data_IF_070076178612
#
_entry.id   IF_070076178612
#
_cell.length_a   1.000
_cell.length_b   1.000
_cell.length_c   1.000
_cell.angle_alpha   90.00
_cell.angle_beta   90.00
_cell.angle_gamma   90.00
#
_symmetry.space_group_name_H-M   'P 1'
#
loop_
_entity.id
_entity.type
_entity.pdbx_description
1 polymer ?
#
# COMPACT_ATOMS: atom_id res chain seq x y z
N UNK A 1 -9.35 23.92 8.32
CA UNK A 1 -7.93 23.30 8.39
C UNK A 1 -8.40 22.05 8.52
N UNK A 2 -7.64 20.91 8.02
CA UNK A 2 -7.78 19.72 8.32
C UNK A 2 -6.43 19.47 9.08
N UNK A 3 -6.19 18.36 9.99
CA UNK A 3 -4.99 18.09 11.08
C UNK A 3 -5.67 16.13 11.05
N UNK A 4 -4.39 15.49 11.38
CA UNK A 4 -4.37 14.17 11.76
C UNK A 4 -3.27 14.39 13.11
N UNK A 5 -3.98 14.40 13.95
CA UNK A 5 -3.51 14.33 15.29
C UNK A 5 -2.28 12.85 15.38
N UNK A 6 -1.37 12.94 16.63
CA UNK A 6 -1.38 11.87 17.50
C UNK A 6 -2.58 10.95 17.62
N UNK A 7 -3.46 11.57 18.73
CA UNK A 7 -4.77 11.06 19.22
C UNK A 7 -5.91 10.29 17.93
N UNK A 8 -5.57 10.98 16.70
CA UNK A 8 -6.20 10.32 15.51
C UNK A 8 -5.64 9.50 14.99
N UNK A 9 -4.34 9.34 15.00
CA UNK A 9 -3.84 8.06 14.99
C UNK A 9 -3.50 7.05 15.20
N UNK A 10 -3.47 7.13 16.72
CA UNK A 10 -3.68 6.06 17.60
C UNK A 10 -5.15 5.33 17.44
N UNK A 11 -6.05 6.20 17.53
CA UNK A 11 -7.39 5.69 17.41
C UNK A 11 -7.44 4.93 15.80
N UNK A 12 -6.68 5.55 14.80
CA UNK A 12 -6.95 4.76 13.48
C UNK A 12 -6.26 3.27 13.48
N UNK A 13 -5.09 3.25 14.11
CA UNK A 13 -4.45 1.92 14.06
C UNK A 13 -5.04 0.96 15.23
N UNK A 14 -5.97 1.43 15.95
CA UNK A 14 -6.74 0.37 16.82
C UNK A 14 -8.15 -0.02 16.17
N UNK A 15 -8.57 0.70 15.47
CA UNK A 15 -9.43 0.89 14.20
C UNK A 15 -9.09 -0.27 13.41
N UNK A 16 -7.98 -0.15 13.11
CA UNK A 16 -7.26 -1.53 11.51
C UNK A 16 -7.02 -2.50 12.62
N UNK A 17 -6.37 -3.06 13.78
CA UNK A 17 -6.54 -4.31 14.92
C UNK A 17 -7.95 -4.26 14.60
N UNK A 18 -8.97 -4.06 14.53
CA UNK A 18 -10.59 -4.50 14.34
C UNK A 18 -10.64 -4.98 13.78
N UNK A 19 -9.94 -4.59 12.15
CA UNK A 19 -11.02 -4.55 10.77
C UNK A 19 -10.64 -5.77 10.33
N UNK A 20 -11.55 -6.74 9.36
CA UNK A 20 -11.19 -7.35 9.22
C UNK A 20 -9.96 -7.99 7.64
N UNK A 21 -9.22 -6.68 7.71
CA UNK A 21 -8.51 -6.64 6.38
C UNK A 21 -7.06 -5.94 7.00
N UNK A 22 -7.33 -5.84 8.86
CA UNK A 22 -5.90 -5.01 9.57
C UNK A 22 -5.85 -3.46 9.01
N UNK A 23 -6.81 -3.18 7.94
CA UNK A 23 -6.28 -1.48 7.49
C UNK A 23 -7.32 -0.26 7.95
N UNK A 24 -7.06 0.49 8.42
CA UNK A 24 -8.53 1.71 8.39
C UNK A 24 -8.10 3.03 7.54
N UNK A 25 -9.12 3.72 6.35
CA UNK A 25 -8.27 4.46 6.09
C UNK A 25 -9.57 6.05 7.32
N UNK A 26 -8.39 7.13 6.84
CA UNK A 26 -8.63 8.36 7.82
C UNK A 26 -8.88 9.06 5.68
N UNK A 27 -9.84 9.32 4.92
CA UNK A 27 -10.02 10.19 4.06
C UNK A 27 -9.72 11.91 4.28
N UNK A 28 -8.94 12.68 3.94
CA UNK A 28 -8.89 13.74 4.25
C UNK A 28 -9.09 15.22 2.91
N UNK A 29 -8.96 14.36 1.93
CA UNK A 29 -10.02 14.72 0.80
C UNK A 29 -11.39 14.76 1.30
N UNK A 30 -12.77 15.68 0.76
CA UNK A 30 -14.10 15.64 1.33
C UNK A 30 -14.86 14.59 0.96
N UNK A 31 -14.37 14.59 -0.27
CA UNK A 31 -15.30 13.44 -1.39
C UNK A 31 -14.53 12.59 -2.04
N UNK A 32 -15.58 11.04 -2.19
CA UNK A 32 -14.01 10.38 -3.42
C UNK A 32 -14.25 11.12 -4.71
N UNK A 33 -15.22 12.05 -5.20
CA UNK A 33 -14.58 12.43 -6.42
C UNK A 33 -14.02 13.67 -6.41
N UNK A 34 -13.01 14.19 -4.98
CA UNK A 34 -12.04 15.36 -5.13
C UNK A 34 -11.06 15.00 -6.45
N UNK A 35 -10.69 15.80 -6.98
CA UNK A 35 -9.99 16.13 -7.87
C UNK A 35 -8.39 16.08 -7.44
N UNK A 36 -8.22 15.71 -6.19
CA UNK A 36 -7.02 14.88 -5.51
C UNK A 36 -7.19 14.22 -3.81
N UNK A 37 -7.06 12.76 -4.78
CA UNK A 37 -6.70 11.74 -3.23
C UNK A 37 -5.75 11.77 -2.18
N UNK A 38 -6.43 12.47 -1.20
CA UNK A 38 -5.43 12.39 0.40
C UNK A 38 -5.76 11.65 1.15
N UNK A 39 -4.71 10.44 1.51
CA UNK A 39 -5.69 9.78 2.94
C UNK A 39 -4.46 9.08 3.61
N UNK A 40 -4.84 8.99 5.16
CA UNK A 40 -3.67 7.89 5.78
C UNK A 40 -4.81 6.61 5.57
N UNK A 41 -4.10 5.97 5.78
CA UNK A 41 -3.91 4.47 5.84
C UNK A 41 -3.15 3.72 7.21
N UNK A 42 -3.97 3.24 8.01
CA UNK A 42 -3.50 2.66 8.89
C UNK A 42 -3.51 1.08 8.70
N UNK A 43 -2.29 0.11 8.78
CA UNK A 43 -2.01 -0.93 8.34
C UNK A 43 -0.77 -1.46 9.02
N UNK A 44 -2.03 -2.75 9.47
CA UNK A 44 -1.24 -3.45 10.78
C UNK A 44 -0.64 -4.90 9.94
N UNK A 45 0.93 -5.09 10.93
CA UNK A 45 1.29 -6.26 10.46
C UNK A 45 -0.07 -7.50 9.94
N UNK A 46 0.09 -8.01 9.03
CA UNK A 46 -1.05 -9.22 8.00
C UNK A 46 -2.04 -8.30 7.18
N UNK A 47 -1.85 -6.96 6.95
CA UNK A 47 -2.44 -6.60 5.70
C UNK A 47 -2.35 -7.05 4.83
N UNK A 48 -2.87 -7.26 4.00
CA UNK A 48 -2.43 -7.77 2.74
C UNK A 48 -2.64 -7.03 1.52
N UNK A 49 -1.88 -6.62 0.86
CA UNK A 49 -1.95 -5.49 -0.28
C UNK A 49 -1.54 -6.20 -1.55
N UNK A 50 -2.59 -6.60 -2.36
CA UNK A 50 -2.42 -7.82 -3.68
C UNK A 50 -1.73 -6.37 -4.55
N UNK A 51 -0.19 -7.27 -5.24
CA UNK A 51 0.37 -6.00 -6.11
C UNK A 51 -0.47 -5.60 -7.18
N UNK A 52 -0.62 -4.16 -7.36
CA UNK A 52 -1.39 -3.82 -8.47
C UNK A 52 -1.17 -2.77 -9.30
N UNK A 53 -1.86 -2.13 -10.22
CA UNK A 53 -1.27 -0.04 -10.52
C UNK A 53 -2.60 0.36 -10.06
N UNK A 54 -2.16 1.49 -10.81
CA UNK A 54 -3.20 2.63 -11.21
C UNK A 54 -2.95 2.99 -12.13
N UNK A 55 -4.08 2.81 -13.57
CA UNK A 55 -3.35 3.41 -14.97
C UNK A 55 -3.29 5.12 -15.29
N UNK A 56 -4.45 5.69 -14.35
CA UNK A 56 -4.68 7.01 -14.30
C UNK A 56 -4.28 7.91 -13.84
N UNK A 57 -3.54 7.68 -12.75
CA UNK A 57 -3.09 8.70 -11.80
C UNK A 57 -1.39 8.14 -11.36
N UNK A 58 -0.76 8.96 -10.84
CA UNK A 58 0.60 8.70 -10.27
C UNK A 58 -0.41 8.17 -7.87
N UNK A 59 1.02 7.73 -7.86
CA UNK A 59 0.71 7.57 -6.55
C UNK A 59 2.06 8.12 -5.40
N UNK A 60 1.66 9.03 -4.84
CA UNK A 60 2.89 9.35 -3.70
C UNK A 60 2.77 8.84 -2.34
N UNK A 61 3.90 8.10 -1.63
CA UNK A 61 3.09 7.33 -0.73
C UNK A 61 4.61 8.07 0.53
N UNK A 62 4.03 8.56 1.81
CA UNK A 62 5.41 8.68 2.64
C UNK A 62 4.59 8.07 4.20
N UNK A 63 5.30 7.42 5.16
CA UNK A 63 5.05 7.36 6.65
C UNK A 63 4.79 8.14 7.22
N UNK A 64 3.47 8.25 8.04
CA UNK A 64 3.11 9.51 8.97
C UNK A 64 3.52 8.28 10.68
N UNK A 65 3.91 7.04 10.48
CA UNK A 65 4.51 6.30 11.47
C UNK A 65 4.74 5.36 11.11
N UNK A 66 5.68 4.36 11.75
CA UNK A 66 5.94 3.10 11.07
C UNK A 66 7.19 2.58 9.86
N UNK A 67 7.15 1.56 9.31
CA UNK A 67 8.17 1.30 8.19
C UNK A 67 7.24 0.65 7.37
N UNK A 68 7.26 0.94 5.67
CA UNK A 68 6.80 -0.26 4.91
C UNK A 68 7.34 -0.47 4.10
N UNK A 69 7.77 -1.57 3.57
CA UNK A 69 8.40 -1.87 2.65
C UNK A 69 7.44 -1.81 0.93
N UNK A 70 7.93 -1.08 0.14
CA UNK A 70 7.22 -0.77 -0.86
C UNK A 70 8.16 -1.56 -2.52
N UNK A 71 7.20 -2.56 -3.06
CA UNK A 71 7.76 -3.06 -4.13
C UNK A 71 7.47 -2.81 -5.51
N UNK A 72 8.44 -2.42 -6.62
CA UNK A 72 7.79 -2.45 -7.78
C UNK A 72 8.15 -3.42 -8.42
N UNK A 73 7.06 -3.46 -10.01
CA UNK A 73 7.43 -4.98 -10.77
C UNK A 73 7.57 -4.44 -12.26
N UNK A 74 7.96 -5.18 -12.65
CA UNK A 74 7.38 -5.54 -14.40
C UNK A 74 6.31 -5.97 -14.35
N UNK A 75 6.00 -6.32 -15.84
CA UNK A 75 4.53 -7.28 -16.21
C UNK A 75 5.16 -8.29 -15.88
N UNK A 76 6.10 -8.90 -15.69
CA UNK A 76 6.48 -10.35 -15.59
C UNK A 76 6.54 -10.98 -14.45
N UNK A 77 5.81 -9.79 -13.26
CA UNK A 77 5.97 -9.92 -11.97
C UNK A 77 7.92 -10.09 -11.07
N UNK A 78 8.80 -9.29 -11.91
CA UNK A 78 10.13 -9.67 -11.58
C UNK A 78 10.16 -7.99 -10.56
N UNK A 79 10.80 -8.14 -9.82
CA UNK A 79 10.95 -6.61 -8.55
C UNK A 79 12.12 -5.88 -9.91
N UNK A 80 11.71 -4.90 -9.67
CA UNK A 80 12.46 -3.62 -10.51
C UNK A 80 12.99 -2.29 -9.06
N UNK A 81 12.00 -2.30 -7.93
CA UNK A 81 12.59 -1.56 -6.86
C UNK A 81 12.18 -1.86 -5.72
N UNK A 82 12.77 -1.27 -4.59
CA UNK A 82 12.68 -1.75 -3.17
C UNK A 82 12.97 -0.63 -2.47
N UNK A 83 12.16 -0.18 -2.01
CA UNK A 83 12.24 1.38 -0.93
C UNK A 83 11.34 0.46 0.46
N UNK A 84 12.48 0.80 1.80
CA UNK A 84 11.34 0.76 3.31
C UNK A 84 11.00 2.46 3.20
N UNK A 85 10.16 2.30 3.47
CA UNK A 85 9.27 3.96 3.98
C UNK A 85 9.60 3.86 5.34
N UNK A 86 10.13 5.07 5.42
CA UNK A 86 10.27 5.29 7.25
C UNK A 86 11.68 4.59 7.98
N UNK A 87 12.35 4.12 6.80
CA UNK A 87 14.02 3.83 7.28
C UNK A 87 15.08 4.21 6.04
N UNK A 88 14.75 3.48 4.55
CA UNK A 88 15.85 4.15 4.08
C UNK A 88 15.43 5.36 2.81
N UNK A 89 14.09 5.16 2.84
CA UNK A 89 13.49 6.34 1.89
C UNK A 89 11.91 7.20 2.88
N UNK A 90 12.35 7.95 2.36
CA UNK A 90 10.80 9.06 3.44
C UNK A 90 9.58 9.57 2.22
N UNK A 91 9.93 9.34 0.97
CA UNK A 91 8.93 10.03 0.25
C UNK A 91 8.83 9.07 -0.82
N UNK A 92 8.23 8.03 -1.45
CA UNK A 92 8.35 7.70 -2.75
C UNK A 92 6.97 7.95 -3.70
N UNK A 93 6.97 8.57 -5.09
CA UNK A 93 6.06 8.19 -6.12
C UNK A 93 6.39 7.76 -7.44
N UNK A 94 5.23 7.22 -7.59
CA UNK A 94 5.40 6.30 -8.55
C UNK A 94 4.56 6.89 -9.48
N UNK A 95 5.28 6.19 -11.24
CA UNK A 95 4.28 6.81 -11.92
C UNK A 95 2.95 6.31 -12.29
N UNK A 96 2.09 6.77 -13.06
CA UNK A 96 0.94 6.34 -13.21
C UNK A 96 0.95 4.92 -14.06
N UNK A 97 0.39 3.68 -14.10
CA UNK A 97 0.48 2.40 -14.27
C UNK A 97 1.74 1.32 -13.56
N UNK A 98 2.31 1.86 -12.94
CA UNK A 98 3.54 1.20 -11.98
C UNK A 98 3.06 0.20 -11.37
N UNK A 99 3.31 -1.31 -11.33
CA UNK A 99 3.08 -2.11 -10.54
C UNK A 99 3.42 -2.24 -9.45
N UNK A 100 3.11 -2.52 -8.26
CA UNK A 100 3.38 -1.85 -7.11
C UNK A 100 2.55 -2.77 -5.66
N UNK A 101 3.44 -3.11 -4.63
CA UNK A 101 2.72 -3.86 -3.47
C UNK A 101 3.48 -3.48 -2.29
N UNK A 102 2.50 -3.12 -1.18
CA UNK A 102 2.96 -2.57 0.23
C UNK A 102 2.88 -3.54 1.20
N UNK A 103 3.97 -3.49 1.91
CA UNK A 103 4.05 -4.22 3.19
C UNK A 103 4.46 -3.21 4.56
N UNK A 104 3.21 -3.29 5.50
CA UNK A 104 3.35 -2.83 7.02
C UNK A 104 4.52 -3.68 7.74
N UNK A 105 5.55 -3.33 8.11
CA UNK A 105 6.73 -3.93 9.24
C UNK A 105 5.97 -3.43 10.45
N UNK A 106 5.44 -2.42 11.16
CA UNK A 106 5.50 -2.40 12.19
C UNK A 106 3.96 -1.80 12.87
N UNK A 107 3.81 -2.76 14.07
CA UNK A 107 2.27 -2.33 14.90
C UNK A 107 2.10 -0.94 14.78
N UNK A 108 1.28 -0.61 13.98
CA UNK A 108 0.36 0.68 14.31
C UNK A 108 1.15 1.96 13.39
N UNK A 109 1.53 1.18 12.20
CA UNK A 109 2.20 1.38 11.06
C UNK A 109 1.16 2.10 10.28
N UNK A 110 1.21 3.79 9.89
CA UNK A 110 -0.10 4.54 9.24
C UNK A 110 1.07 5.09 7.99
N UNK A 111 0.13 5.06 7.12
CA UNK A 111 0.93 5.72 5.75
C UNK A 111 0.18 6.38 5.02
N UNK A 112 0.36 7.63 4.43
CA UNK A 112 -0.29 8.81 4.17
C UNK A 112 -0.02 8.55 2.45
N UNK A 113 -1.54 9.01 1.50
CA UNK A 113 -0.81 8.73 0.29
C UNK A 113 -2.02 9.56 -0.21
N UNK A 114 -1.66 10.08 -1.62
CA UNK A 114 -1.74 11.21 -2.56
C UNK A 114 -1.90 10.55 -3.90
N UNK A 115 -3.12 10.79 -4.62
CA UNK A 115 -3.26 10.30 -5.98
C UNK A 115 -3.92 11.44 -6.97
N UNK A 116 -3.53 11.42 -7.75
CA UNK A 116 -4.41 13.03 -9.00
C UNK A 116 -5.93 12.10 -9.26
N UNK A 117 -6.92 12.89 -9.14
CA UNK A 117 -8.09 11.95 -9.88
C UNK A 117 -8.95 12.04 -8.57
N UNK A 118 -10.07 11.82 -9.03
CA UNK A 118 -11.45 10.94 -7.97
C UNK A 118 -10.86 9.46 -7.63
N UNK A 119 -11.44 9.07 -6.90
CA UNK A 119 -11.62 7.96 -6.20
C UNK A 119 -12.25 6.46 -7.65
N UNK A 120 -11.17 5.56 -8.32
CA UNK A 120 -11.55 4.93 -8.96
C UNK A 120 -11.09 3.20 -8.30
N UNK A 121 -12.05 2.38 -8.52
CA UNK A 121 -11.78 0.91 -8.05
C UNK A 121 -10.44 0.36 -9.09
N UNK A 122 -9.63 -0.06 -8.61
CA UNK A 122 -8.86 -1.24 -8.84
C UNK A 122 -9.81 -1.96 -9.92
N UNK A 123 -9.63 -2.37 -11.89
CA UNK A 123 -10.32 -2.98 -12.49
C UNK A 123 -9.49 -4.76 -12.10
N UNK A 124 -10.12 -5.58 -12.33
CA UNK A 124 -9.65 -6.89 -12.42
C UNK A 124 -8.28 -7.23 -12.85
N UNK A 125 -8.13 -6.33 -14.20
CA UNK A 125 -6.64 -6.93 -15.20
C UNK A 125 -5.49 -5.83 -14.50
N UNK A 126 -5.95 -4.78 -13.55
CA UNK A 126 -4.91 -4.27 -12.96
C UNK A 126 -4.61 -4.83 -11.70
N UNK A 127 -5.02 -6.16 -11.24
CA UNK A 127 -3.93 -7.23 -10.27
C UNK A 127 -3.48 -7.25 -11.13
N UNK A 128 -2.20 -8.25 -10.28
CA UNK A 128 -0.88 -8.86 -10.59
C UNK A 128 -1.79 -10.10 -10.56
N UNK A 129 -1.81 -11.24 -11.92
CA UNK A 129 -2.35 -12.53 -12.26
C UNK A 129 -1.57 -13.15 -11.02
N UNK A 130 -0.33 -13.02 -11.00
CA UNK A 130 -0.05 -13.98 -10.27
C UNK A 130 0.29 -14.28 -8.63
N UNK A 131 -0.54 -13.21 -8.43
CA UNK A 131 -0.77 -12.67 -6.83
C UNK A 131 -2.14 -13.37 -6.66
N UNK A 132 -2.01 -13.96 -5.49
CA UNK A 132 -3.45 -14.49 -4.74
C UNK A 132 -4.42 -13.44 -4.18
N UNK A 133 -5.58 -13.95 -4.60
CA UNK A 133 -6.87 -12.46 -4.62
C UNK A 133 -6.55 -12.83 -2.82
N UNK A 134 -7.47 -11.51 -2.75
CA UNK A 134 -7.30 -11.33 -1.14
C UNK A 134 -8.58 -12.29 -0.20
N UNK A 135 -8.12 -12.90 0.90
CA UNK A 135 -8.57 -14.27 1.38
C UNK A 135 -8.21 -15.79 0.79
N UNK A 136 -7.62 -15.60 -0.34
CA UNK A 136 -7.13 -17.00 -0.91
C UNK A 136 -6.08 -17.37 -0.24
N UNK A 137 -5.62 -18.70 -0.40
CA UNK A 137 -4.36 -19.39 0.56
C UNK A 137 -2.96 -18.61 -0.74
N UNK A 138 -1.71 -18.91 0.52
CA UNK A 138 -0.73 -17.69 -0.34
C UNK A 138 -0.80 -16.66 0.03
N UNK A 139 -1.50 -15.78 0.10
CA UNK A 139 -2.10 -14.30 0.72
C UNK A 139 -0.19 -14.72 1.50
N UNK A 140 -0.07 -15.54 2.85
CA UNK A 140 0.51 -15.06 3.97
C UNK A 140 1.76 -15.13 3.74
N UNK A 141 2.11 -16.49 2.50
CA UNK A 141 3.65 -16.82 2.15
C UNK A 141 4.19 -15.96 1.03
N UNK A 142 3.22 -15.02 0.32
CA UNK A 142 3.69 -13.91 -0.45
C UNK A 142 3.85 -12.46 0.25
N UNK A 143 3.28 -12.39 1.20
CA UNK A 143 3.78 -11.12 2.42
C UNK A 143 5.01 -11.53 2.74
N UNK A 144 5.19 -12.82 3.41
CA UNK A 144 6.94 -13.56 4.43
C UNK A 144 7.42 -13.20 2.48
N UNK A 145 7.09 -13.44 1.48
CA UNK A 145 8.06 -13.15 0.20
C UNK A 145 8.55 -11.34 0.45
N UNK A 146 7.63 -10.30 0.32
CA UNK A 146 7.44 -8.90 0.31
C UNK A 146 8.46 -8.45 0.92
N UNK A 147 8.53 -9.17 2.57
CA UNK A 147 9.36 -8.51 2.92
C UNK A 147 11.19 -8.84 3.24
N UNK A 148 11.43 -10.10 2.17
CA UNK A 148 12.99 -10.19 2.27
C UNK A 148 12.98 -9.89 0.19
N UNK A 149 12.32 -10.17 -0.51
CA UNK A 149 12.62 -9.63 -1.90
C UNK A 149 13.23 -8.44 -1.99
N UNK A 150 14.22 -8.93 -2.97
CA UNK A 150 14.97 -8.01 -3.56
C UNK A 150 15.24 -7.68 -4.99
N UNK A 151 15.63 -6.41 -5.36
CA UNK A 151 15.41 -5.97 -7.21
C UNK A 151 16.11 -7.25 -8.16
N UNK A 152 15.27 -7.58 -8.80
CA UNK A 152 15.84 -9.07 -9.77
C UNK A 152 15.20 -10.15 -9.09
N UNK A 153 14.79 -10.41 -8.51
CA UNK A 153 14.10 -11.42 -7.68
C UNK A 153 12.56 -11.25 -8.87
N UNK A 154 12.02 -12.55 -9.39
CA UNK A 154 11.01 -12.66 -10.06
C UNK A 154 9.93 -13.64 -8.99
N UNK A 155 8.89 -13.52 -9.39
CA UNK A 155 7.13 -14.17 -8.88
C UNK A 155 7.54 -15.03 -8.00
N UNK A 156 6.94 -14.75 -6.81
CA UNK A 156 6.74 -15.35 -5.96
C UNK A 156 5.50 -17.09 -6.25
N UNK A 157 6.57 -18.24 -6.56
CA UNK A 157 6.07 -19.14 -6.85
C UNK A 157 5.21 -20.33 -5.80
N UNK A 158 4.17 -20.18 -5.41
CA UNK A 158 3.18 -21.11 -4.52
C UNK A 158 3.75 -22.91 -4.92
#
# INVERSE_FOLDING_TARGET
MKQITMSDMQQQSAAAVQSPRLRAHRNFHPELSDSVQRLAIAMEPGTYVRPHRHPHTFELLLPLRGRFVVLNFDDRGTVTHRAILGETCTVLEMAAGTWHAVLSLDTGGIIFEVKHGGYQPVAADDYAHWAPAEGEPGTTELMAWYAQAQVGDSTFAV
#
